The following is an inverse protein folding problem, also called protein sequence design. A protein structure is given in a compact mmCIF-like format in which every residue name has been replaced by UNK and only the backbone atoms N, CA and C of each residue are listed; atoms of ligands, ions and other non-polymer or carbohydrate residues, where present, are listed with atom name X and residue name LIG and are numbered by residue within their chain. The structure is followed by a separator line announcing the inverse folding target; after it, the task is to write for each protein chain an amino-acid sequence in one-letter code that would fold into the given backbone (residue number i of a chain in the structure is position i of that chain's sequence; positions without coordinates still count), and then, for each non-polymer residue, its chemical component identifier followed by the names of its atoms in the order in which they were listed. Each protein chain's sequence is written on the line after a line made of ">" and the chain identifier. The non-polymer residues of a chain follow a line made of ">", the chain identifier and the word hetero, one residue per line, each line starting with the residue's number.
data_IF_138179273888
#
_entry.id   IF_138179273888
#
_cell.length_a   1.000
_cell.length_b   1.000
_cell.length_c   1.000
_cell.angle_alpha   90.00
_cell.angle_beta   90.00
_cell.angle_gamma   90.00
#
_symmetry.space_group_name_H-M   'P 1'
#
loop_
_entity.id
_entity.type
_entity.pdbx_description
1 polymer ?
#
# COMPACT_ATOMS: atom_id res chain seq x y z
N UNK A 1 -10.16 14.34 77.84
CA UNK A 1 -11.25 13.45 76.43
C UNK A 1 -11.25 14.50 75.70
N UNK A 2 -10.22 14.25 74.60
CA UNK A 2 -9.37 14.83 73.36
C UNK A 2 -10.83 15.21 72.31
N UNK A 3 -10.02 16.20 71.51
CA UNK A 3 -10.95 17.32 70.32
C UNK A 3 -10.65 16.37 69.25
N UNK A 4 -11.70 16.27 68.45
CA UNK A 4 -11.21 15.71 66.86
C UNK A 4 -10.69 16.66 65.74
N UNK A 5 -9.80 16.21 65.27
CA UNK A 5 -9.01 17.11 64.31
C UNK A 5 -9.91 16.72 62.86
N UNK A 6 -10.21 17.52 62.04
CA UNK A 6 -10.69 17.37 60.44
C UNK A 6 -9.43 16.73 59.79
N UNK A 7 -8.99 15.66 59.06
CA UNK A 7 -8.11 15.22 58.21
C UNK A 7 -8.65 15.98 56.94
N UNK A 8 -7.87 16.64 56.45
CA UNK A 8 -7.59 17.56 54.92
C UNK A 8 -7.33 16.60 53.90
N UNK A 9 -7.94 16.15 53.03
CA UNK A 9 -8.16 15.32 51.85
C UNK A 9 -7.12 16.20 50.91
N UNK A 10 -6.15 16.33 50.56
CA UNK A 10 -5.21 16.78 49.14
C UNK A 10 -5.86 16.13 48.30
N UNK A 11 -6.76 16.66 47.29
CA UNK A 11 -6.93 16.23 46.47
C UNK A 11 -5.60 16.82 45.24
N UNK A 12 -4.76 16.05 45.03
CA UNK A 12 -3.36 16.19 43.87
C UNK A 12 -4.17 16.29 42.57
N UNK A 13 -4.28 17.47 41.77
CA UNK A 13 -4.29 17.30 40.22
C UNK A 13 -2.82 17.14 39.62
N UNK A 14 -3.53 15.46 38.46
CA UNK A 14 -2.08 15.31 37.77
C UNK A 14 -2.39 16.12 36.68
N UNK A 15 -1.61 16.91 36.48
CA UNK A 15 -1.55 17.60 34.95
C UNK A 15 -0.68 16.53 34.18
N UNK A 16 -1.84 16.22 33.40
CA UNK A 16 -0.93 15.29 32.48
C UNK A 16 -0.49 15.91 31.03
N UNK A 17 0.55 16.50 30.61
CA UNK A 17 1.63 17.47 29.83
C UNK A 17 1.23 16.58 28.60
N UNK A 18 0.10 16.15 27.56
CA UNK A 18 0.19 15.81 26.63
C UNK A 18 1.20 16.59 25.50
N UNK A 19 2.49 16.04 25.09
CA UNK A 19 3.11 16.72 24.33
C UNK A 19 3.11 16.24 23.03
N UNK A 20 2.46 17.44 22.26
CA UNK A 20 1.84 17.60 21.21
C UNK A 20 2.95 16.39 19.93
N UNK A 21 2.18 15.66 19.91
CA UNK A 21 2.20 15.03 18.58
C UNK A 21 3.00 15.80 17.47
N UNK A 22 4.27 15.65 16.55
CA UNK A 22 4.57 16.26 15.90
C UNK A 22 4.07 15.38 14.45
N UNK A 23 3.32 16.19 14.07
CA UNK A 23 2.19 15.56 12.92
C UNK A 23 3.28 15.43 11.90
N UNK A 24 3.89 14.18 11.53
CA UNK A 24 4.33 13.95 10.83
C UNK A 24 4.28 14.52 9.13
N UNK A 25 5.33 14.96 8.78
CA UNK A 25 5.10 16.36 8.21
C UNK A 25 5.42 15.41 6.59
N UNK A 26 4.25 15.39 5.64
CA UNK A 26 3.66 14.85 4.20
C UNK A 26 4.76 16.12 3.30
N UNK A 27 5.80 15.20 2.33
CA UNK A 27 6.44 16.20 1.74
C UNK A 27 6.43 15.79 -0.07
N UNK A 28 6.78 16.97 -1.21
CA UNK A 28 6.62 15.93 -2.11
C UNK A 28 8.22 15.52 -2.64
N UNK A 29 8.60 14.81 -2.99
CA UNK A 29 9.59 14.40 -3.49
C UNK A 29 9.76 13.76 -5.05
N UNK A 30 10.83 14.09 -5.85
CA UNK A 30 10.95 13.29 -7.11
C UNK A 30 12.40 12.40 -7.30
N UNK A 31 12.65 11.01 -7.93
CA UNK A 31 13.32 10.22 -8.19
C UNK A 31 13.69 10.21 -9.73
N UNK A 32 14.86 10.62 -10.31
CA UNK A 32 15.05 9.94 -11.68
C UNK A 32 14.94 8.44 -12.44
N UNK A 33 13.78 8.53 -12.56
CA UNK A 33 14.06 6.96 -13.76
C UNK A 33 13.76 6.74 -14.95
N UNK A 34 15.19 5.93 -15.78
CA UNK A 34 15.10 6.01 -17.14
C UNK A 34 14.86 7.22 -17.95
N UNK A 35 15.54 8.28 -17.13
CA UNK A 35 15.59 9.83 -17.74
C UNK A 35 14.19 10.56 -17.41
N UNK A 36 13.20 9.98 -16.73
CA UNK A 36 12.18 10.72 -16.58
C UNK A 36 12.00 11.10 -14.80
N UNK A 37 11.33 12.12 -14.78
CA UNK A 37 10.54 12.31 -13.40
C UNK A 37 9.90 11.26 -12.61
N UNK A 38 9.92 10.42 -11.85
CA UNK A 38 8.76 10.26 -11.18
C UNK A 38 8.68 11.30 -9.79
N UNK A 39 7.63 11.73 -9.37
CA UNK A 39 7.03 12.11 -8.17
C UNK A 39 5.63 11.35 -7.38
N UNK A 40 6.41 11.68 -6.08
CA UNK A 40 6.08 11.00 -4.72
C UNK A 40 5.35 11.66 -3.67
N UNK A 41 4.30 11.31 -3.19
CA UNK A 41 4.21 11.80 -1.62
C UNK A 41 4.84 11.37 -0.73
N UNK A 42 5.58 11.67 -0.19
CA UNK A 42 6.70 11.45 0.92
C UNK A 42 6.25 11.52 2.57
N UNK A 43 6.10 10.45 3.20
CA UNK A 43 5.86 10.77 5.18
C UNK A 43 6.80 9.98 5.50
N UNK A 44 7.68 10.71 6.22
CA UNK A 44 8.94 9.91 7.18
C UNK A 44 8.50 9.93 9.04
N UNK A 45 8.59 8.90 9.13
CA UNK A 45 7.96 8.86 10.79
C UNK A 45 9.73 9.36 11.28
N UNK A 46 9.82 9.48 12.41
CA UNK A 46 11.20 9.85 13.24
C UNK A 46 11.99 8.43 13.59
N UNK A 47 10.84 7.55 13.73
CA UNK A 47 11.81 6.21 13.78
C UNK A 47 11.08 5.29 12.80
N UNK A 48 11.29 5.20 11.80
CA UNK A 48 11.02 3.98 10.88
C UNK A 48 11.68 2.93 10.78
N UNK A 49 10.63 1.54 10.73
CA UNK A 49 10.62 -0.01 10.92
C UNK A 49 11.28 -0.24 9.36
N UNK A 50 10.77 0.49 8.51
CA UNK A 50 10.68 0.13 6.68
C UNK A 50 10.15 1.61 5.94
N UNK A 51 10.22 0.98 5.07
CA UNK A 51 9.26 1.39 3.93
C UNK A 51 8.07 0.76 3.17
N UNK A 52 7.05 1.97 2.81
CA UNK A 52 6.33 1.59 1.96
C UNK A 52 5.77 2.02 0.56
N UNK A 53 5.34 1.58 -0.16
CA UNK A 53 5.47 2.32 -1.44
C UNK A 53 3.70 1.78 -1.45
N UNK A 54 2.92 2.44 -1.98
CA UNK A 54 1.06 2.76 -2.10
C UNK A 54 1.09 3.11 -3.40
N UNK A 55 0.35 1.91 -4.13
CA UNK A 55 -0.12 2.04 -5.54
C UNK A 55 -1.52 2.26 -5.60
N UNK A 56 -2.25 3.19 -6.19
CA UNK A 56 -3.48 3.09 -6.45
C UNK A 56 -3.96 2.72 -7.55
N UNK A 57 -5.51 2.44 -6.99
CA UNK A 57 -6.19 1.45 -8.54
C UNK A 57 -6.75 2.14 -9.51
N UNK A 58 -8.07 2.05 -10.11
CA UNK A 58 -8.12 2.66 -11.26
C UNK A 58 -7.39 3.19 -12.08
N UNK A 59 -7.02 4.33 -12.85
CA UNK A 59 -6.23 4.39 -14.12
C UNK A 59 -4.70 4.75 -13.36
N UNK A 60 -4.71 5.21 -11.86
CA UNK A 60 -2.87 5.17 -11.07
C UNK A 60 -2.32 6.17 -11.04
N UNK A 61 -2.98 7.07 -12.60
CA UNK A 61 -2.10 8.90 -13.15
C UNK A 61 -2.96 9.17 -11.47
N UNK A 62 -2.11 10.05 -10.27
CA UNK A 62 -2.54 10.69 -9.17
C UNK A 62 -2.71 12.38 -10.05
N UNK A 63 -1.94 12.47 -10.66
CA UNK A 63 -1.60 13.29 -11.10
C UNK A 63 -0.94 14.69 -9.99
N UNK A 64 0.12 14.43 -9.21
CA UNK A 64 0.23 15.38 -8.28
C UNK A 64 1.24 16.19 -8.74
N UNK A 65 0.89 17.67 -8.27
CA UNK A 65 1.52 18.82 -8.18
C UNK A 65 2.69 18.96 -8.35
N UNK A 66 3.35 20.27 -7.88
CA UNK A 66 4.86 20.20 -7.27
C UNK A 66 4.41 20.47 -5.76
N UNK A 67 3.35 21.02 -5.37
CA UNK A 67 3.38 21.54 -3.96
C UNK A 67 2.44 20.23 -3.29
N UNK A 68 2.25 19.08 -4.35
CA UNK A 68 1.65 17.42 -3.89
C UNK A 68 -0.16 17.62 -3.62
N UNK A 69 -0.62 18.44 -4.09
CA UNK A 69 -2.24 18.74 -4.68
C UNK A 69 -2.52 16.94 -5.42
N UNK A 70 -3.53 16.72 -5.09
CA UNK A 70 -3.92 14.87 -5.67
C UNK A 70 -5.17 15.61 -6.61
N UNK A 71 -4.42 15.36 -7.82
CA UNK A 71 -5.36 15.83 -9.30
C UNK A 71 -6.41 14.70 -9.24
N UNK A 72 -6.43 13.63 -9.04
CA UNK A 72 -7.17 12.43 -8.82
C UNK A 72 -6.85 11.05 -7.84
N UNK A 73 -7.76 10.67 -7.49
CA UNK A 73 -7.97 9.97 -6.53
C UNK A 73 -7.37 10.10 -5.17
N UNK A 74 -7.96 10.67 -4.81
CA UNK A 74 -7.58 11.53 -3.42
C UNK A 74 -8.63 10.71 -1.93
N UNK A 75 -9.41 9.92 -2.86
CA UNK A 75 -10.18 9.11 -1.83
C UNK A 75 -9.74 7.64 -2.12
N UNK A 76 -9.23 7.42 -3.34
CA UNK A 76 -8.60 6.23 -3.29
C UNK A 76 -7.53 5.32 -1.87
N UNK A 77 -8.23 4.29 -1.09
CA UNK A 77 -8.13 3.48 -0.31
C UNK A 77 -6.80 3.80 0.01
N UNK A 78 -5.30 3.31 -0.60
CA UNK A 78 -4.14 3.45 -0.03
C UNK A 78 -3.75 5.01 -0.22
N UNK A 79 -4.29 5.47 -1.16
CA UNK A 79 -3.66 7.30 -1.12
C UNK A 79 -4.72 7.75 0.23
N UNK A 80 -5.44 7.99 0.57
CA UNK A 80 -6.31 8.03 1.94
C UNK A 80 -5.32 7.67 3.07
N UNK A 81 -5.02 6.50 2.97
CA UNK A 81 -4.16 5.89 4.36
C UNK A 81 -2.75 6.00 4.44
N UNK A 82 -2.36 6.77 3.47
CA UNK A 82 -1.18 7.04 3.56
C UNK A 82 -0.08 7.45 5.61
N UNK A 83 -1.32 8.21 5.68
CA UNK A 83 -0.95 8.81 6.89
C UNK A 83 -0.84 7.79 7.89
N UNK A 84 -1.72 7.04 7.74
CA UNK A 84 -2.00 6.05 8.74
C UNK A 84 -0.22 4.75 8.87
N UNK A 85 -0.20 4.43 7.03
CA UNK A 85 1.56 3.41 7.28
C UNK A 85 2.52 4.73 8.19
N UNK A 86 2.29 5.46 8.16
CA UNK A 86 3.37 6.70 8.34
C UNK A 86 3.30 6.65 10.21
N UNK A 87 2.54 6.56 10.47
CA UNK A 87 1.82 6.11 12.18
C UNK A 87 2.35 5.36 12.30
N UNK A 88 2.29 4.26 11.60
CA UNK A 88 2.27 2.90 12.11
C UNK A 88 4.25 2.81 12.26
N UNK A 89 4.96 3.90 11.64
CA UNK A 89 6.29 3.88 11.72
C UNK A 89 7.29 3.69 10.65
N UNK A 90 6.04 3.13 9.20
CA UNK A 90 7.20 2.99 7.44
C UNK A 90 7.34 4.75 6.98
N UNK A 91 8.27 4.42 6.81
CA UNK A 91 8.52 5.64 5.41
C UNK A 91 7.59 5.57 4.12
N UNK A 92 6.47 6.13 3.80
CA UNK A 92 5.49 5.89 3.04
C UNK A 92 5.45 6.80 1.90
N UNK A 93 5.99 5.86 0.51
CA UNK A 93 6.07 6.84 -0.59
C UNK A 93 4.29 6.17 -1.42
N UNK A 94 3.59 7.64 -1.88
CA UNK A 94 2.65 7.40 -2.78
C UNK A 94 2.63 8.06 -3.78
N UNK A 95 3.27 7.16 -5.03
CA UNK A 95 3.44 8.03 -6.38
C UNK A 95 2.77 8.18 -7.11
N UNK A 96 2.60 9.15 -8.08
CA UNK A 96 2.56 9.29 -9.44
C UNK A 96 2.53 8.00 -9.95
N UNK A 97 2.72 8.35 -11.80
CA UNK A 97 3.35 7.89 -13.25
C UNK A 97 3.87 9.13 -13.67
N UNK A 98 5.15 8.22 -13.60
CA UNK A 98 6.17 9.20 -14.55
C UNK A 98 5.51 9.84 -16.08
N UNK A 99 5.81 11.08 -16.15
CA UNK A 99 5.14 12.05 -16.90
C UNK A 99 4.82 11.66 -18.62
N UNK A 100 6.47 10.47 -19.17
CA UNK A 100 6.39 9.93 -20.38
C UNK A 100 4.84 8.86 -20.39
N UNK A 101 4.50 8.35 -19.22
CA UNK A 101 4.10 7.18 -19.19
C UNK A 101 2.32 7.04 -18.70
N UNK A 102 1.80 8.92 -18.51
CA UNK A 102 1.21 9.30 -18.01
C UNK A 102 -0.34 9.49 -19.29
N UNK A 103 0.38 9.09 -20.87
CA UNK A 103 -0.39 9.26 -21.76
C UNK A 103 -1.63 7.77 -21.82
N UNK A 104 -2.79 8.50 -22.71
CA UNK A 104 -3.88 6.77 -22.50
C UNK A 104 -4.70 7.05 -21.77
N UNK A 105 -4.73 7.66 -20.42
CA UNK A 105 -6.21 7.99 -19.33
C UNK A 105 -5.78 6.40 -18.63
N UNK A 106 -4.51 5.69 -18.44
CA UNK A 106 -4.49 4.92 -17.52
C UNK A 106 -3.33 3.30 -17.78
N UNK A 107 -4.42 2.48 -17.98
CA UNK A 107 -4.21 1.10 -17.92
C UNK A 107 -3.53 0.53 -19.25
N UNK A 108 -4.29 1.02 -20.13
CA UNK A 108 -3.56 0.36 -22.00
C UNK A 108 -2.16 0.36 -21.85
N UNK A 109 -1.01 -0.93 -21.44
CA UNK A 109 -0.04 -1.15 -22.01
C UNK A 109 0.75 -0.36 -20.42
N UNK A 110 0.70 0.47 -19.76
CA UNK A 110 1.08 1.20 -18.22
C UNK A 110 1.35 0.24 -17.86
N UNK A 111 0.37 -0.45 -16.83
CA UNK A 111 0.84 -1.06 -15.72
C UNK A 111 1.97 -2.52 -15.55
N UNK A 112 1.58 -3.08 -16.64
CA UNK A 112 2.56 -4.18 -17.37
C UNK A 112 3.55 -4.15 -17.89
N UNK A 113 4.15 -3.03 -18.29
CA UNK A 113 4.95 -2.10 -19.20
C UNK A 113 6.42 -2.89 -17.86
N UNK A 114 7.10 -2.89 -19.16
CA UNK A 114 8.62 -3.03 -18.53
C UNK A 114 9.19 -1.62 -17.37
N UNK A 115 8.73 -0.43 -18.39
CA UNK A 115 8.98 0.54 -18.13
C UNK A 115 8.42 0.82 -16.52
N UNK A 116 7.30 0.89 -16.32
CA UNK A 116 6.78 0.75 -15.09
C UNK A 116 7.38 -0.36 -14.03
N UNK A 117 7.75 -1.24 -14.04
CA UNK A 117 8.42 -1.86 -13.30
C UNK A 117 9.85 -1.55 -12.91
N UNK A 118 10.75 -1.02 -14.02
CA UNK A 118 11.84 -0.33 -13.65
C UNK A 118 11.54 1.02 -12.88
N UNK A 119 10.71 1.94 -13.47
CA UNK A 119 9.99 3.43 -12.35
C UNK A 119 9.87 2.44 -10.69
N UNK A 120 9.44 1.63 -10.93
CA UNK A 120 8.68 0.93 -9.11
C UNK A 120 10.24 0.59 -8.66
N UNK A 121 10.99 -0.30 -9.54
CA UNK A 121 12.53 -0.43 -9.12
C UNK A 121 13.30 0.70 -8.77
N UNK A 122 13.18 1.42 -9.21
CA UNK A 122 14.17 2.79 -8.64
C UNK A 122 13.40 3.18 -7.62
N UNK A 123 11.93 3.77 -7.79
CA UNK A 123 11.58 4.22 -6.23
C UNK A 123 11.75 2.89 -4.99
N UNK A 124 11.69 1.93 -5.16
CA UNK A 124 12.20 0.74 -4.08
C UNK A 124 13.99 0.66 -3.75
N UNK A 125 14.71 1.02 -4.61
CA UNK A 125 15.89 1.80 -4.47
C UNK A 125 16.30 2.84 -3.21
N UNK A 126 15.51 3.84 -3.72
CA UNK A 126 15.22 5.19 -3.19
C UNK A 126 14.99 4.93 -1.98
N UNK A 127 14.06 3.81 -1.78
CA UNK A 127 13.37 3.82 -0.33
C UNK A 127 14.03 3.34 0.84
N UNK A 128 14.75 2.27 -0.25
CA UNK A 128 15.41 1.09 0.85
C UNK A 128 16.60 2.14 1.40
N UNK A 129 17.39 2.98 0.80
CA UNK A 129 18.21 3.77 1.18
C UNK A 129 17.56 4.96 2.77
N UNK A 130 16.48 5.09 2.38
CA UNK A 130 15.86 6.01 3.70
C UNK A 130 15.65 4.53 4.45
N UNK A 131 14.61 4.09 4.74
CA UNK A 131 14.21 2.41 5.64
C UNK A 131 13.89 1.40 4.76
N UNK A 132 15.24 0.47 5.11
CA UNK A 132 15.24 -0.80 4.79
C UNK A 132 14.25 -1.89 5.80
N UNK A 133 13.09 -2.93 5.78
CA UNK A 133 12.66 -3.53 4.24
C UNK A 133 12.05 -2.22 3.77
N UNK A 134 11.71 -2.66 2.40
CA UNK A 134 10.85 -2.12 1.18
C UNK A 134 9.54 -3.20 0.97
N UNK A 135 8.10 -2.38 1.10
CA UNK A 135 7.43 -3.48 0.70
C UNK A 135 6.27 -2.52 -0.06
N UNK A 136 6.06 -3.34 -1.35
CA UNK A 136 4.99 -3.11 -2.33
C UNK A 136 3.80 -3.73 -2.08
N UNK A 137 2.72 -2.05 -2.06
CA UNK A 137 1.32 -2.33 -1.96
C UNK A 137 0.33 -2.04 -2.71
N UNK A 138 -0.86 -2.60 -3.04
CA UNK A 138 -1.28 -2.15 -4.46
C UNK A 138 -3.14 -2.79 -4.44
N UNK A 139 -3.95 -1.86 -4.37
CA UNK A 139 -5.26 -2.04 -4.50
C UNK A 139 -5.80 -2.00 -6.27
N UNK A 140 -6.58 -2.87 -5.60
CA UNK A 140 -7.74 -3.03 -7.07
C UNK A 140 -7.09 -3.40 -8.13
N UNK A 141 -6.99 -2.47 -9.63
CA UNK A 141 -5.88 -2.69 -10.88
C UNK A 141 -4.25 -2.06 -10.71
N UNK A 142 -3.85 -2.20 -8.92
CA UNK A 142 -2.81 -2.04 -9.04
C UNK A 142 -2.21 -2.99 -8.87
N UNK A 143 -2.84 -4.43 -8.90
CA UNK A 143 -2.66 -5.61 -8.84
C UNK A 143 -1.61 -6.07 -9.87
N UNK A 144 -1.80 -5.21 -11.06
CA UNK A 144 -1.43 -5.32 -12.44
C UNK A 144 0.64 -4.76 -12.00
N UNK A 145 0.16 -4.07 -11.28
CA UNK A 145 1.31 -2.71 -11.23
C UNK A 145 2.13 -3.79 -10.33
N UNK A 146 1.79 -4.07 -9.06
CA UNK A 146 2.30 -5.28 -8.08
C UNK A 146 3.21 -6.13 -8.90
N UNK A 147 2.38 -6.93 -9.62
CA UNK A 147 2.78 -8.26 -9.99
C UNK A 147 3.59 -8.14 -10.85
N UNK A 148 3.77 -6.97 -11.72
CA UNK A 148 4.60 -6.86 -12.83
C UNK A 148 6.21 -6.36 -12.45
N UNK A 149 5.75 -5.75 -11.39
CA UNK A 149 7.40 -5.26 -10.40
C UNK A 149 8.27 -6.91 -9.80
N UNK A 150 6.98 -7.18 -8.90
CA UNK A 150 7.86 -8.73 -8.28
C UNK A 150 7.94 -9.78 -9.66
N UNK A 151 6.98 -9.88 -10.43
CA UNK A 151 7.98 -10.97 -11.39
C UNK A 151 8.98 -10.36 -12.75
N UNK A 152 9.41 -9.13 -12.57
CA UNK A 152 10.45 -8.50 -13.26
C UNK A 152 11.39 -8.02 -12.50
N UNK A 153 11.12 -7.76 -11.24
CA UNK A 153 12.64 -7.35 -10.42
C UNK A 153 13.56 -8.00 -9.69
N UNK A 154 14.85 -7.91 -9.57
CA UNK A 154 15.87 -8.75 -8.28
C UNK A 154 16.25 -7.86 -7.50
N UNK A 155 17.07 -8.22 -6.85
CA UNK A 155 18.22 -7.38 -5.89
C UNK A 155 17.98 -6.67 -5.77
N UNK A 156 18.44 -5.15 -4.98
CA UNK A 156 18.13 -4.12 -4.54
C UNK A 156 17.00 -3.21 -4.71
N UNK A 157 16.32 -4.04 -6.44
CA UNK A 157 15.26 -3.14 -7.19
C UNK A 157 14.01 -3.63 -6.50
N UNK A 158 14.06 -5.24 -6.03
CA UNK A 158 12.66 -5.95 -5.56
C UNK A 158 12.27 -5.57 -4.06
N UNK A 159 11.26 -5.61 -4.27
CA UNK A 159 10.48 -5.43 -2.81
C UNK A 159 10.66 -6.85 -2.01
N UNK A 160 10.63 -6.56 -1.06
CA UNK A 160 11.06 -7.03 0.10
C UNK A 160 9.43 -8.45 0.46
N UNK A 161 8.53 -7.93 0.54
CA UNK A 161 6.85 -8.23 0.02
C UNK A 161 6.05 -7.16 -0.66
N UNK A 162 4.76 -8.77 -0.85
CA UNK A 162 4.12 -7.58 -1.77
C UNK A 162 2.29 -7.82 -0.71
N UNK A 163 1.88 -6.96 -1.42
CA UNK A 163 0.15 -6.48 -0.63
C UNK A 163 -0.60 -6.28 -1.27
N UNK A 164 -1.40 -7.25 -2.61
CA UNK A 164 -2.87 -6.66 -2.58
C UNK A 164 -3.52 -6.58 -1.88
N UNK A 165 -4.24 -5.50 -2.41
CA UNK A 165 -5.84 -5.89 -1.69
C UNK A 165 -6.94 -5.11 -2.61
N UNK A 166 -8.16 -6.25 -2.93
CA UNK A 166 -9.31 -6.34 -3.26
C UNK A 166 -8.52 -6.55 -4.61
N UNK A 167 -7.58 -7.28 -5.54
CA UNK A 167 -6.83 -6.86 -6.74
C UNK A 167 -8.08 -7.53 -7.77
N UNK A 168 -7.23 -7.01 -8.94
CA UNK A 168 -7.27 -7.25 -10.51
C UNK A 168 -6.59 -8.82 -10.65
N UNK A 169 -6.41 -9.97 -10.12
CA UNK A 169 -5.58 -11.13 -9.67
C UNK A 169 -6.14 -11.76 -10.90
N UNK A 170 -7.05 -12.53 -11.45
CA UNK A 170 -7.25 -13.73 -12.50
C UNK A 170 -8.10 -13.16 -13.66
N UNK A 171 -8.08 -13.44 -14.58
CA UNK A 171 -9.20 -13.51 -15.47
C UNK A 171 -10.63 -13.90 -14.62
N UNK A 172 -11.35 -12.94 -15.07
CA UNK A 172 -12.57 -12.92 -15.02
C UNK A 172 -13.39 -12.93 -16.26
N UNK A 173 -13.37 -12.28 -16.99
CA UNK A 173 -13.81 -11.47 -18.36
C UNK A 173 -13.03 -10.66 -19.33
N UNK A 174 -13.46 -10.66 -20.61
CA UNK A 174 -12.39 -9.73 -21.59
C UNK A 174 -12.93 -8.17 -21.40
N UNK A 175 -13.16 -7.63 -21.05
CA UNK A 175 -14.03 -6.39 -20.28
C UNK A 175 -12.49 -5.39 -19.61
N UNK A 176 -12.22 -5.97 -18.49
CA UNK A 176 -10.83 -5.74 -17.54
C UNK A 176 -9.78 -6.36 -18.02
N UNK A 177 -8.38 -6.26 -17.49
CA UNK A 177 -7.54 -7.12 -17.24
C UNK A 177 -6.96 -7.20 -16.13
N UNK A 178 -6.29 -8.64 -16.16
CA UNK A 178 -5.48 -8.84 -15.00
C UNK A 178 -4.21 -9.69 -15.04
N UNK A 179 -3.56 -9.62 -13.51
CA UNK A 179 -2.31 -9.66 -13.77
C UNK A 179 -1.97 -11.12 -14.24
N UNK A 180 -2.52 -12.28 -13.85
CA UNK A 180 -2.50 -13.74 -14.75
C UNK A 180 -2.55 -13.29 -16.58
N UNK A 181 -3.25 -12.45 -16.81
CA UNK A 181 -3.55 -12.23 -18.67
C UNK A 181 -1.96 -11.63 -19.25
N UNK A 182 -2.17 -10.16 -18.21
CA UNK A 182 -1.04 -9.30 -18.86
C UNK A 182 0.87 -9.44 -18.58
N UNK A 183 0.47 -9.79 -17.31
CA UNK A 183 1.87 -9.67 -16.96
C UNK A 183 2.44 -11.19 -17.16
N UNK A 184 1.70 -12.54 -16.75
CA UNK A 184 2.29 -13.56 -17.31
C UNK A 184 3.32 -14.41 -16.00
N UNK A 185 3.85 -15.14 -16.34
CA UNK A 185 5.09 -15.64 -15.43
C UNK A 185 5.50 -15.69 -13.90
N UNK A 186 3.81 -15.71 -13.43
CA UNK A 186 3.59 -15.46 -12.25
C UNK A 186 4.45 -16.35 -10.57
N UNK A 187 4.60 -17.32 -11.45
CA UNK A 187 5.93 -18.53 -10.58
C UNK A 187 7.14 -17.99 -10.44
N UNK A 188 7.83 -16.53 -10.90
CA UNK A 188 8.62 -15.67 -10.54
C UNK A 188 8.70 -15.09 -9.28
N UNK A 189 7.97 -14.88 -9.21
CA UNK A 189 7.30 -14.14 -7.93
C UNK A 189 7.77 -15.16 -6.65
N UNK A 190 8.64 -14.36 -6.15
CA UNK A 190 9.63 -15.02 -5.04
C UNK A 190 9.02 -14.42 -3.51
N UNK A 191 8.55 -12.94 -3.71
CA UNK A 191 8.66 -12.18 -2.32
C UNK A 191 7.04 -12.93 -1.87
N UNK A 192 7.40 -12.59 -0.08
CA UNK A 192 6.18 -12.83 0.45
C UNK A 192 5.10 -12.07 0.19
N UNK A 193 3.60 -12.97 0.10
CA UNK A 193 2.47 -12.15 -0.34
C UNK A 193 1.49 -12.56 0.29
N UNK A 194 0.93 -11.33 0.94
CA UNK A 194 -0.44 -11.18 1.25
C UNK A 194 -1.91 -10.23 0.20
N UNK A 195 -2.18 -11.02 0.25
CA UNK A 195 -3.79 -11.15 -0.75
C UNK A 195 -5.00 -10.97 0.70
N UNK A 196 -5.20 -9.28 0.61
CA UNK A 196 -6.40 -9.00 1.05
C UNK A 196 -7.74 -8.36 0.57
N UNK A 197 -8.74 -9.23 1.31
CA UNK A 197 -10.59 -8.85 0.77
C UNK A 197 -11.14 -8.30 1.29
N UNK A 198 -11.94 -7.29 1.19
CA UNK A 198 -13.67 -7.27 2.23
C UNK A 198 -14.08 -8.50 1.47
N UNK A 199 -14.58 -9.11 2.70
CA UNK A 199 -16.24 -10.13 2.71
C UNK A 199 -16.89 -10.09 1.49
N UNK A 200 -17.48 -8.75 1.64
CA UNK A 200 -18.51 -8.17 0.85
C UNK A 200 -17.95 -7.52 -0.19
N UNK A 201 -16.86 -7.57 -0.81
CA UNK A 201 -16.44 -6.52 -1.74
C UNK A 201 -17.13 -7.35 -2.90
N UNK A 202 -18.45 -6.47 -3.59
CA UNK A 202 -19.38 -7.11 -4.45
C UNK A 202 -18.41 -6.39 -5.95
N UNK A 203 -17.77 -6.11 -6.06
CA UNK A 203 -17.10 -5.44 -7.54
C UNK A 203 -16.96 -6.48 -8.73
N UNK A 204 -17.03 -6.81 -9.46
CA UNK A 204 -17.64 -8.06 -10.72
C UNK A 204 -16.32 -8.41 -11.24
N UNK A 205 -14.82 -7.70 -10.93
CA UNK A 205 -13.69 -7.36 -11.34
C UNK A 205 -12.76 -8.07 -10.44
N UNK A 206 -13.04 -8.21 -9.30
CA UNK A 206 -12.09 -8.29 -8.28
C UNK A 206 -12.81 -9.22 -7.15
N UNK A 207 -13.66 -10.40 -7.92
CA UNK A 207 -14.26 -11.53 -6.81
C UNK A 207 -13.36 -11.93 -5.64
N UNK A 208 -13.67 -12.15 -4.27
CA UNK A 208 -12.76 -12.76 -3.12
C UNK A 208 -12.44 -14.20 -3.56
N UNK A 209 -12.87 -14.56 -4.50
CA UNK A 209 -12.74 -16.27 -4.67
C UNK A 209 -11.37 -16.29 -6.08
N UNK A 210 -11.03 -14.88 -6.51
CA UNK A 210 -9.93 -14.78 -7.30
C UNK A 210 -8.24 -15.15 -6.61
N UNK A 211 -8.48 -14.72 -5.22
CA UNK A 211 -7.11 -14.95 -4.28
C UNK A 211 -6.52 -16.59 -3.93
N UNK A 212 -7.50 -17.39 -3.78
CA UNK A 212 -7.19 -18.77 -4.01
C UNK A 212 -6.57 -19.56 -5.66
N UNK A 213 -7.41 -18.74 -6.60
CA UNK A 213 -7.07 -19.28 -7.77
C UNK A 213 -5.54 -18.53 -8.24
N UNK A 214 -5.54 -17.20 -7.75
CA UNK A 214 -4.08 -16.66 -7.83
C UNK A 214 -2.68 -17.37 -6.75
N UNK A 215 -3.15 -17.09 -5.84
CA UNK A 215 -1.96 -18.36 -4.49
C UNK A 215 -1.59 -19.40 -5.60
N UNK A 216 -2.16 -20.08 -6.23
CA UNK A 216 -1.97 -21.16 -6.94
C UNK A 216 -0.94 -21.19 -7.90
N UNK A 217 -0.91 -19.39 -8.42
CA UNK A 217 -0.28 -19.47 -9.76
C UNK A 217 0.94 -19.19 -8.98
N UNK A 218 0.60 -18.65 -7.96
CA UNK A 218 2.39 -18.19 -7.30
C UNK A 218 3.00 -19.26 -7.00
N UNK A 219 3.48 -20.17 -7.50
CA UNK A 219 4.20 -21.37 -7.15
C UNK A 219 5.99 -21.06 -6.60
N UNK A 220 6.50 -20.04 -7.02
CA UNK A 220 7.82 -19.56 -6.06
C UNK A 220 7.51 -18.56 -5.66
N UNK A 221 6.44 -18.20 -4.79
CA UNK A 221 6.80 -17.25 -3.69
C UNK A 221 6.77 -17.74 -2.23
N UNK A 222 7.60 -17.74 -1.83
CA UNK A 222 8.21 -18.06 -0.08
C UNK A 222 6.76 -18.49 0.59
N UNK A 223 6.01 -17.70 0.66
CA UNK A 223 4.50 -17.70 1.12
C UNK A 223 3.33 -16.99 0.85
N UNK A 224 2.15 -16.98 0.45
CA UNK A 224 0.82 -16.59 0.23
C UNK A 224 0.28 -16.50 1.47
N UNK A 225 -0.38 -15.40 1.85
CA UNK A 225 -1.64 -15.75 2.92
C UNK A 225 -2.58 -14.90 2.15
N UNK A 226 -4.12 -14.75 2.73
CA UNK A 226 -5.09 -14.68 2.45
C UNK A 226 -5.76 -14.00 3.72
N UNK A 227 -6.47 -12.99 3.39
CA UNK A 227 -6.87 -12.46 4.36
C UNK A 227 -8.35 -11.56 3.86
N UNK A 228 -9.51 -12.10 4.77
CA UNK A 228 -10.71 -11.49 4.44
C UNK A 228 -10.75 -10.50 5.77
N UNK A 229 -11.74 -9.15 5.46
CA UNK A 229 -12.09 -7.91 6.65
C UNK A 229 -13.30 -8.42 6.50
N UNK A 230 -14.40 -8.23 7.94
CA UNK A 230 -15.67 -7.20 7.65
C UNK A 230 -15.89 -6.23 8.29
N UNK A 231 -17.29 -5.42 8.58
CA UNK A 231 -17.35 -4.34 8.90
C UNK A 231 -17.49 -3.51 7.84
N UNK A 232 -17.52 -2.02 8.39
CA UNK A 232 -17.88 -1.19 7.05
C UNK A 232 -19.08 -0.14 6.81
N UNK A 233 -18.96 0.05 5.66
CA UNK A 233 -20.22 0.83 5.43
C UNK A 233 -20.01 0.75 3.37
N UNK A 234 -20.76 1.20 2.71
CA UNK A 234 -21.00 0.86 1.75
C UNK A 234 -21.68 2.47 1.18
N UNK A 235 -20.94 2.94 -0.30
CA UNK A 235 -21.72 4.54 -0.44
C UNK A 235 -21.21 3.99 -2.13
N UNK A 236 -22.17 4.56 -3.04
CA UNK A 236 -21.75 4.43 -4.45
C UNK A 236 -21.40 2.97 -5.04
N UNK A 237 -20.63 3.12 -6.43
CA UNK A 237 -21.27 1.82 -7.34
C UNK A 237 -20.56 0.30 -6.35
N UNK A 238 -20.41 -0.47 -6.84
CA UNK A 238 -19.39 -1.94 -6.03
C UNK A 238 -17.74 -1.82 -6.16
N UNK A 239 -17.46 -1.40 -7.21
CA UNK A 239 -16.23 -0.74 -7.27
C UNK A 239 -15.37 0.30 -6.92
N UNK A 240 -16.07 1.54 -5.97
CA UNK A 240 -15.80 2.15 -5.86
C UNK A 240 -15.16 2.54 -4.57
N UNK A 241 -14.18 3.17 -4.58
CA UNK A 241 -13.13 3.82 -2.98
C UNK A 241 -14.18 3.77 -1.33
N UNK A 242 -15.69 4.36 -1.73
CA UNK A 242 -16.31 4.28 -0.64
C UNK A 242 -17.07 3.08 -0.67
N UNK A 243 -17.13 2.06 -1.47
CA UNK A 243 -17.61 1.16 -1.48
C UNK A 243 -17.17 0.12 -0.42
N UNK A 244 -17.49 -0.87 0.02
CA UNK A 244 -16.61 -2.48 0.26
C UNK A 244 -15.50 -2.83 -0.48
N UNK A 245 -15.66 -2.71 -1.76
CA UNK A 245 -14.07 -2.53 -2.28
C UNK A 245 -12.88 -2.04 -1.97
N UNK A 246 -13.60 -0.78 -1.65
CA UNK A 246 -12.65 0.27 -1.13
C UNK A 246 -12.37 0.19 0.93
N UNK A 247 -12.83 -0.92 1.25
CA UNK A 247 -12.75 -1.09 2.41
C UNK A 247 -13.43 0.04 3.26
N UNK A 248 -14.49 0.71 2.96
CA UNK A 248 -15.15 1.90 3.38
C UNK A 248 -15.46 2.06 5.22
N UNK A 249 -14.78 2.81 5.86
CA UNK A 249 -15.18 2.47 7.00
C UNK A 249 -14.46 1.62 7.95
N UNK A 250 -13.39 0.78 7.54
CA UNK A 250 -12.53 0.13 7.83
C UNK A 250 -11.07 -0.06 7.74
N UNK A 251 -10.58 1.42 6.94
CA UNK A 251 -9.69 2.26 6.90
C UNK A 251 -8.27 1.50 8.16
N UNK A 252 -8.24 1.93 8.78
CA UNK A 252 -7.51 1.53 10.26
C UNK A 252 -7.64 0.26 10.08
N UNK A 253 -8.85 -0.52 10.19
CA UNK A 253 -8.39 -2.27 10.06
C UNK A 253 -7.48 -2.92 9.14
N UNK A 254 -7.79 -2.50 7.76
CA UNK A 254 -6.53 -2.21 7.00
C UNK A 254 -5.24 -2.15 7.02
N UNK A 255 -4.86 -1.15 7.57
CA UNK A 255 -3.72 -0.50 7.94
C UNK A 255 -3.06 -1.60 9.32
N UNK A 256 -3.84 -1.78 9.90
CA UNK A 256 -3.28 -2.43 11.40
C UNK A 256 -3.37 -4.31 10.52
N UNK A 257 -3.56 -4.52 9.42
CA UNK A 257 -3.66 -6.15 9.03
C UNK A 257 -2.35 -5.87 8.53
N UNK A 258 -2.19 -5.33 7.41
CA UNK A 258 -1.04 -5.08 7.05
C UNK A 258 0.26 -4.64 7.04
N UNK A 259 -0.11 -3.42 7.91
CA UNK A 259 1.80 -3.82 8.84
C UNK A 259 2.12 -4.89 10.00
N UNK A 260 0.49 -5.13 10.72
CA UNK A 260 0.71 -6.34 11.49
C UNK A 260 1.85 -7.11 10.89
N UNK A 261 0.93 -7.51 9.20
CA UNK A 261 1.66 -8.95 8.48
C UNK A 261 3.01 -8.42 8.43
N UNK A 262 3.26 -7.34 7.49
CA UNK A 262 4.72 -6.75 7.13
C UNK A 262 5.65 -7.01 8.62
N UNK A 263 5.49 -6.74 9.71
CA UNK A 263 6.23 -7.02 10.86
C UNK A 263 6.36 -8.34 11.35
N UNK A 264 5.51 -8.96 10.86
CA UNK A 264 5.63 -10.74 10.96
C UNK A 264 6.60 -11.40 10.05
N UNK A 265 7.00 -10.53 9.40
CA UNK A 265 8.14 -11.01 8.34
C UNK A 265 9.53 -11.76 8.66
N UNK A 266 10.17 -12.40 8.55
CA UNK A 266 12.06 -12.09 8.73
C UNK A 266 12.33 -11.18 8.52
N UNK A 267 13.14 -10.82 8.90
CA UNK A 267 13.88 -9.04 8.75
C UNK A 267 14.90 -10.21 8.02
N UNK A 268 14.49 -9.58 6.48
CA UNK A 268 15.73 -9.83 5.69
C UNK A 268 17.18 -9.94 5.58
N UNK A 269 17.68 -9.97 7.04
CA UNK A 269 19.08 -9.93 7.02
C UNK A 269 19.56 -11.40 7.14
N UNK A 270 20.13 -11.97 6.47
CA UNK A 270 21.12 -13.24 6.49
C UNK A 270 21.69 -13.42 5.38
N UNK A 271 22.71 -12.82 5.12
CA UNK A 271 23.79 -13.19 3.71
C UNK A 271 25.35 -11.58 4.08
N UNK A 272 26.04 -12.25 5.25
CA UNK A 272 27.03 -12.52 5.44
C UNK A 272 28.00 -13.33 3.67
#
# INVERSE_FOLDING_TARGET
>A
MNPLLPRAVALGLMIASAAPALAQTESVAEIVTRGQLLRFLLIKPENPVGSVILLAGGHGILDLDAEGKIGWGAGNQLVRTRGQYARAGFVTATPDVAADLKRGGGVPGLRWSPDHAADIGNLVKHLRALASPVYLIGTSRAALSVANAATRLSGDAAPDAIVITSGMLVHINNKQPSAERQVGRLERIKQPTLLLYHEKDACPYTPASSAERFRKLLTGAKRVDIKFLSGGSARGEPCEARHFHGFEGIDRGVVRTVTGRLRSLPNGTNGK
#
